data_IF_521818416573
#
_entry.id   IF_521818416573
#
_cell.length_a   1.000
_cell.length_b   1.000
_cell.length_c   1.000
_cell.angle_alpha   90.00
_cell.angle_beta   90.00
_cell.angle_gamma   90.00
#
_symmetry.space_group_name_H-M   'P 1'
#
loop_
_entity.id
_entity.type
_entity.pdbx_description
1 polymer ?
#
# COMPACT_ATOMS: atom_id res chain seq x y z
N UNK A 1 -1.27 -3.30 24.95
CA UNK A 1 -1.40 -2.33 23.79
C UNK A 1 -0.35 -1.13 23.51
N UNK A 2 0.44 -1.04 23.86
CA UNK A 2 1.70 -0.34 23.78
C UNK A 2 2.62 -0.55 22.57
N UNK A 3 3.25 -1.99 22.72
CA UNK A 3 3.56 -2.63 22.19
C UNK A 3 3.29 -2.25 20.28
N UNK A 4 1.88 -2.25 20.15
CA UNK A 4 1.33 -2.48 19.12
C UNK A 4 1.48 -0.67 18.79
N UNK A 5 1.78 0.04 19.09
CA UNK A 5 2.02 1.46 18.30
C UNK A 5 3.24 2.07 18.81
N UNK A 6 3.66 2.80 17.94
CA UNK A 6 4.74 3.86 18.34
C UNK A 6 4.80 5.12 17.35
N UNK A 7 5.95 5.58 18.31
CA UNK A 7 5.80 6.93 17.38
C UNK A 7 5.97 7.33 15.99
N UNK A 8 6.42 6.04 14.85
CA UNK A 8 6.16 5.70 13.88
C UNK A 8 4.94 5.87 13.03
N UNK A 9 4.00 5.18 13.99
CA UNK A 9 2.50 4.97 14.05
C UNK A 9 1.52 6.95 13.68
N UNK A 10 2.49 7.86 14.31
CA UNK A 10 2.07 9.23 14.34
C UNK A 10 2.62 9.89 13.08
N UNK A 11 3.32 9.07 12.45
CA UNK A 11 3.72 9.65 10.89
C UNK A 11 2.96 10.74 10.30
N UNK A 12 3.13 11.42 9.13
CA UNK A 12 2.06 12.13 8.55
C UNK A 12 2.86 11.56 7.35
N UNK A 13 1.93 11.10 6.27
CA UNK A 13 2.44 10.81 5.07
C UNK A 13 2.62 12.02 4.23
N UNK A 14 4.46 11.93 3.06
CA UNK A 14 4.44 13.27 2.56
C UNK A 14 3.84 12.98 1.12
N UNK A 15 3.31 12.02 1.00
CA UNK A 15 2.43 11.94 -0.45
C UNK A 15 0.85 11.63 0.06
N UNK A 16 -0.16 12.38 -0.36
CA UNK A 16 -1.06 11.92 -0.21
C UNK A 16 -2.10 12.36 -1.06
N UNK A 17 -2.36 10.85 -1.97
CA UNK A 17 -3.13 10.92 -3.22
C UNK A 17 -4.56 10.24 -3.15
N UNK A 18 -5.43 10.31 -3.54
CA UNK A 18 -6.52 9.19 -3.87
C UNK A 18 -6.28 7.87 -3.53
N UNK A 19 -6.61 7.72 -3.22
CA UNK A 19 -6.13 5.80 -2.63
C UNK A 19 -7.40 5.22 -1.30
N UNK A 20 -7.52 4.22 -1.72
CA UNK A 20 -8.36 3.20 -0.81
C UNK A 20 -7.51 3.14 0.41
N UNK A 21 -6.34 2.60 0.45
CA UNK A 21 -5.03 2.57 1.20
C UNK A 21 -5.15 3.74 2.26
N UNK A 22 -5.58 4.83 2.05
CA UNK A 22 -5.27 6.31 3.17
C UNK A 22 -5.14 5.83 4.49
N UNK A 23 -6.54 5.33 4.91
CA UNK A 23 -6.51 4.82 6.73
C UNK A 23 -5.38 3.86 7.37
N UNK A 24 -4.94 2.98 6.01
CA UNK A 24 -3.26 1.95 6.53
C UNK A 24 -2.35 3.12 6.77
N UNK A 25 -2.01 3.97 6.41
CA UNK A 25 -0.84 4.67 6.54
C UNK A 25 0.22 4.69 8.18
N UNK A 26 -1.17 4.60 8.71
CA UNK A 26 -0.44 4.46 10.50
C UNK A 26 0.50 3.23 10.95
N UNK A 27 -0.52 2.33 9.58
CA UNK A 27 -0.24 0.82 10.49
C UNK A 27 1.58 0.42 9.42
N UNK A 28 1.18 1.29 8.25
CA UNK A 28 2.35 1.03 7.60
C UNK A 28 3.63 1.24 8.16
N UNK A 29 3.81 3.06 8.31
CA UNK A 29 4.93 3.32 9.64
C UNK A 29 5.01 2.58 10.59
N UNK A 30 4.73 2.15 11.19
CA UNK A 30 4.64 0.96 12.53
C UNK A 30 4.91 -0.30 11.83
N UNK A 31 4.71 -0.59 10.70
CA UNK A 31 5.19 -2.15 10.59
C UNK A 31 6.19 -2.02 9.85
N UNK A 32 6.58 -0.97 8.95
CA UNK A 32 8.22 -1.10 8.64
C UNK A 32 8.89 -1.11 9.01
N UNK A 33 8.66 0.26 10.94
CA UNK A 33 9.53 -0.13 11.86
C UNK A 33 9.60 -0.48 12.64
N UNK A 34 8.61 -2.05 12.94
CA UNK A 34 8.92 -3.53 13.52
C UNK A 34 10.03 -4.50 12.66
N UNK A 35 9.53 -4.32 10.93
CA UNK A 35 10.26 -5.16 10.28
C UNK A 35 11.45 -5.26 9.84
N UNK A 36 11.51 -3.35 9.30
CA UNK A 36 13.17 -2.95 8.12
C UNK A 36 13.30 -4.11 7.58
N UNK A 37 12.27 -3.86 6.54
CA UNK A 37 12.66 -5.13 5.41
C UNK A 37 13.84 -4.56 4.32
N UNK A 38 14.92 -5.38 4.30
CA UNK A 38 15.33 -5.06 2.74
C UNK A 38 15.24 -4.94 1.61
N UNK A 39 13.94 -5.16 1.27
CA UNK A 39 13.15 -5.55 0.47
C UNK A 39 11.98 -5.74 0.53
N UNK A 40 11.50 -4.56 0.00
CA UNK A 40 9.85 -4.71 -0.19
C UNK A 40 9.26 -4.40 -1.72
N UNK A 41 8.39 -5.33 -1.97
CA UNK A 41 7.94 -4.97 -3.17
C UNK A 41 5.97 -4.60 -2.97
N UNK A 42 5.79 -3.68 -3.94
CA UNK A 42 3.98 -3.41 -4.17
C UNK A 42 3.39 -3.96 -5.45
N UNK A 43 2.80 -5.12 -5.32
CA UNK A 43 1.73 -5.27 -6.84
C UNK A 43 0.88 -4.55 -7.18
N UNK A 44 0.54 -3.62 -7.88
CA UNK A 44 -0.77 -2.51 -7.56
C UNK A 44 0.02 -1.26 -7.03
N UNK A 45 0.45 -0.32 -7.66
CA UNK A 45 0.66 0.35 -7.11
C UNK A 45 -0.49 1.91 -7.38
N UNK A 46 -0.44 2.43 -8.59
CA UNK A 46 -1.23 3.18 -9.16
C UNK A 46 -0.96 4.51 -8.87
N UNK A 47 -1.57 5.34 -7.50
CA UNK A 47 -0.86 6.92 -7.24
C UNK A 47 -0.10 6.57 -6.45
N UNK A 48 0.48 5.56 -6.16
CA UNK A 48 1.92 5.26 -4.64
C UNK A 48 1.59 5.96 -3.72
N UNK A 49 0.59 5.87 -3.02
CA UNK A 49 0.41 6.15 -1.67
C UNK A 49 0.75 5.34 -0.28
N UNK A 50 0.64 4.56 -0.56
CA UNK A 50 1.33 3.06 0.12
C UNK A 50 2.31 2.84 -0.53
N UNK A 51 3.15 2.69 -1.32
CA UNK A 51 4.37 2.91 -2.14
C UNK A 51 5.07 4.04 -1.27
N UNK A 52 5.15 5.42 -1.33
CA UNK A 52 5.30 6.52 -0.67
C UNK A 52 5.19 6.28 0.99
N UNK A 53 4.60 5.56 1.90
CA UNK A 53 4.64 5.40 2.80
C UNK A 53 5.89 4.49 3.31
N UNK A 54 5.97 3.49 2.64
CA UNK A 54 6.97 2.49 2.54
C UNK A 54 8.72 2.92 2.37
N UNK A 55 8.49 4.16 0.93
CA UNK A 55 9.60 4.94 0.90
C UNK A 55 10.11 6.02 2.28
N UNK A 56 9.38 6.48 2.86
CA UNK A 56 9.23 7.21 3.73
C UNK A 56 9.90 7.11 4.83
N UNK A 57 9.35 5.77 5.56
CA UNK A 57 9.82 5.05 6.60
C UNK A 57 11.15 4.60 6.39
N UNK A 58 11.78 3.83 5.13
CA UNK A 58 13.11 3.43 4.98
C UNK A 58 13.97 4.86 4.96
N UNK A 59 13.33 6.06 4.58
CA UNK A 59 14.30 7.65 4.22
C UNK A 59 14.39 7.69 5.53
N UNK A 60 12.94 8.03 6.76
CA UNK A 60 13.26 8.51 8.10
C UNK A 60 13.96 7.51 9.24
N UNK A 61 14.13 6.42 8.97
CA UNK A 61 15.08 5.65 10.07
C UNK A 61 16.19 4.86 9.43
N UNK A 62 16.87 5.56 8.38
CA UNK A 62 17.71 5.71 7.87
C UNK A 62 18.59 3.84 7.81
N UNK A 63 17.85 3.06 7.59
CA UNK A 63 18.02 1.34 7.04
C UNK A 63 18.68 1.18 5.33
N UNK A 64 19.49 0.14 4.92
CA UNK A 64 19.71 0.20 3.68
C UNK A 64 18.54 -0.48 3.49
N UNK A 65 16.89 -0.12 3.31
CA UNK A 65 15.82 -0.64 2.75
C UNK A 65 15.61 -0.29 1.35
N UNK A 66 14.78 -0.98 0.14
CA UNK A 66 14.85 -0.52 -0.99
C UNK A 66 13.25 -0.87 -1.24
N UNK A 67 12.81 -0.15 -1.64
CA UNK A 67 11.02 -0.47 -2.67
C UNK A 67 10.96 -0.49 -3.37
N UNK A 68 10.31 -1.16 -4.48
CA UNK A 68 9.98 -1.72 -5.78
C UNK A 68 8.53 -1.69 -5.85
N UNK A 69 8.03 -1.17 -6.66
CA UNK A 69 6.69 -0.86 -7.13
C UNK A 69 6.38 -1.41 -8.46
N UNK A 70 5.31 -2.33 -8.25
CA UNK A 70 5.44 -2.56 -9.93
C UNK A 70 3.79 -2.70 -10.77
N UNK A 71 3.49 -1.96 -11.45
CA UNK A 71 2.83 -1.85 -11.87
C UNK A 71 2.68 -1.33 -14.09
N UNK A 72 1.05 -1.89 -14.42
CA UNK A 72 1.54 -1.36 -15.83
C UNK A 72 1.04 0.39 -16.19
N UNK A 73 0.38 0.79 -15.19
CA UNK A 73 -0.41 2.22 -15.33
C UNK A 73 -1.29 1.77 -16.40
N UNK A 74 -1.98 0.91 -17.45
CA UNK A 74 -3.02 0.39 -17.81
C UNK A 74 -4.76 0.45 -17.11
N UNK A 75 -4.41 0.50 -16.08
CA UNK A 75 -5.86 0.13 -14.88
C UNK A 75 -6.35 -1.01 -15.42
N UNK A 76 -7.70 -1.30 -14.64
CA UNK A 76 -8.31 -2.76 -15.07
C UNK A 76 -10.01 -2.16 -14.92
N UNK A 77 -10.57 -3.32 -15.16
CA UNK A 77 -12.34 -2.87 -15.07
C UNK A 77 -12.52 -2.49 -13.59
N UNK A 78 -11.93 -2.26 -12.55
CA UNK A 78 -12.34 -1.71 -11.18
C UNK A 78 -11.33 -0.24 -10.81
N UNK A 79 -10.09 -0.27 -11.50
CA UNK A 79 -9.73 1.17 -11.24
C UNK A 79 -10.22 2.39 -12.44
N UNK A 80 -10.80 2.41 -13.57
CA UNK A 80 -11.54 2.71 -14.30
C UNK A 80 -10.28 3.96 -14.88
N UNK A 81 -8.88 3.61 -15.10
CA UNK A 81 -8.30 4.04 -15.36
C UNK A 81 -7.60 3.96 -17.22
N UNK A 82 -7.80 5.46 -17.95
CA UNK A 82 -7.38 4.87 -19.04
C UNK A 82 -5.67 5.22 -19.46
N UNK A 83 -5.37 4.96 -20.60
CA UNK A 83 -3.69 4.43 -20.93
C UNK A 83 -3.14 6.39 -20.62
N UNK A 84 -3.77 7.66 -21.02
CA UNK A 84 -3.55 8.80 -21.02
C UNK A 84 -3.36 9.35 -19.24
N UNK A 85 -4.00 8.65 -18.67
CA UNK A 85 -4.62 8.91 -17.34
C UNK A 85 -3.48 8.20 -16.53
N UNK A 86 -2.59 6.71 -16.70
CA UNK A 86 -2.27 6.21 -16.43
C UNK A 86 -0.80 6.66 -16.42
N UNK A 87 -0.41 7.21 -17.30
CA UNK A 87 0.70 7.85 -18.22
C UNK A 87 1.13 9.06 -16.96
N UNK A 88 0.12 9.94 -17.25
CA UNK A 88 0.01 10.75 -16.25
C UNK A 88 0.66 10.73 -14.66
N UNK A 89 -0.08 9.37 -14.21
CA UNK A 89 0.12 8.98 -12.92
C UNK A 89 1.63 8.64 -12.83
N UNK A 90 1.81 7.76 -13.88
CA UNK A 90 3.80 7.22 -13.45
C UNK A 90 4.42 7.81 -13.36
N UNK A 91 4.01 9.23 -14.39
CA UNK A 91 4.68 10.71 -14.77
C UNK A 91 5.14 11.45 -13.48
N UNK A 92 4.21 11.35 -12.71
CA UNK A 92 3.89 12.24 -11.30
C UNK A 92 4.29 11.41 -10.19
N UNK A 93 4.39 9.91 -9.75
CA UNK A 93 5.13 9.24 -9.16
C UNK A 93 6.43 9.13 -9.56
N UNK A 94 6.88 9.30 -10.71
CA UNK A 94 8.68 9.28 -10.84
C UNK A 94 9.20 10.26 -10.79
N UNK A 95 8.58 11.47 -10.80
CA UNK A 95 8.95 12.78 -10.48
C UNK A 95 8.97 12.86 -8.35
N UNK A 96 7.93 12.45 -8.34
CA UNK A 96 8.41 12.64 -6.54
C UNK A 96 9.26 11.51 -6.33
N UNK A 97 9.12 10.10 -6.42
CA UNK A 97 10.63 9.29 -6.13
C UNK A 97 12.28 10.08 -7.02
N UNK A 98 12.68 10.53 -7.81
CA UNK A 98 13.42 11.57 -8.21
C UNK A 98 13.67 12.11 -7.19
N UNK A 99 12.95 12.81 -6.65
CA UNK A 99 12.65 14.68 -5.43
C UNK A 99 12.87 13.82 -4.28
N UNK A 100 12.30 12.64 -3.92
CA UNK A 100 12.31 12.31 -2.20
C UNK A 100 13.08 11.02 -1.75
N UNK A 101 12.91 9.85 -3.12
CA UNK A 101 13.53 8.74 -2.66
C UNK A 101 14.66 7.99 -3.47
N UNK A 102 15.07 9.08 -4.16
CA UNK A 102 16.58 8.35 -5.13
C UNK A 102 17.03 7.23 -4.12
N UNK A 103 17.77 6.18 -5.06
CA UNK A 103 17.97 4.86 -4.32
C UNK A 103 16.98 4.14 -3.34
N UNK A 104 15.98 4.71 -3.17
CA UNK A 104 15.55 3.84 -2.21
C UNK A 104 14.23 3.37 -2.62
N UNK A 105 13.37 3.96 -3.83
CA UNK A 105 12.42 4.08 -4.23
C UNK A 105 12.34 3.46 -6.14
N UNK A 106 11.89 2.28 -6.33
CA UNK A 106 11.80 2.15 -7.82
C UNK A 106 10.85 1.52 -8.36
N UNK A 107 10.03 2.16 -9.39
CA UNK A 107 9.24 1.95 -10.33
C UNK A 107 9.03 0.73 -11.55
N UNK A 108 8.43 0.26 -11.57
CA UNK A 108 8.76 -1.04 -13.13
C UNK A 108 7.30 -1.38 -13.63
N UNK A 109 7.76 -0.36 -14.23
CA UNK A 109 6.66 -0.42 -15.47
C UNK A 109 6.36 -1.52 -16.14
N UNK A 110 5.77 -2.67 -15.78
CA UNK A 110 5.51 -4.27 -16.70
C UNK A 110 4.70 -4.88 -15.51
N UNK A 111 4.16 -5.84 -16.41
CA UNK A 111 3.61 -7.03 -15.39
C UNK A 111 4.19 -7.45 -14.09
N UNK A 112 3.20 -8.04 -13.57
CA UNK A 112 4.00 -8.54 -12.20
C UNK A 112 4.89 -9.80 -12.97
N UNK A 113 4.10 -10.54 -13.81
CA UNK A 113 4.98 -12.20 -14.34
C UNK A 113 6.03 -11.38 -14.59
N UNK A 114 6.47 -10.68 -15.42
CA UNK A 114 7.64 -9.95 -15.79
C UNK A 114 8.60 -9.40 -15.09
N UNK A 115 8.53 -8.87 -14.00
CA UNK A 115 8.90 -8.07 -13.01
C UNK A 115 9.87 -9.15 -11.63
N UNK A 116 9.18 -10.54 -12.14
CA UNK A 116 9.82 -11.62 -11.24
C UNK A 116 11.44 -11.72 -11.57
N UNK A 117 11.02 -11.28 -13.36
CA UNK A 117 12.84 -11.91 -13.43
C UNK A 117 13.80 -10.59 -12.63
N UNK A 118 13.53 -9.63 -12.44
CA UNK A 118 14.19 -8.55 -11.76
C UNK A 118 14.07 -9.02 -10.30
N UNK A 119 13.90 -9.58 -9.47
CA UNK A 119 14.11 -10.16 -8.17
C UNK A 119 14.79 -11.45 -7.81
N UNK A 120 15.60 -11.42 -7.42
CA UNK A 120 16.30 -12.36 -6.45
C UNK A 120 15.13 -13.64 -5.67
N UNK A 121 14.92 -14.78 -5.68
CA UNK A 121 14.52 -15.79 -4.71
C UNK A 121 14.56 -15.74 -3.37
N UNK A 122 13.79 -15.44 -2.49
CA UNK A 122 14.29 -15.68 -0.95
C UNK A 122 14.54 -14.35 -1.01
N UNK A 123 14.29 -13.23 -1.51
CA UNK A 123 14.73 -11.44 -0.69
C UNK A 123 13.97 -10.80 -0.87
N UNK A 124 12.84 -11.00 -0.94
CA UNK A 124 11.39 -10.15 -0.27
C UNK A 124 11.17 -10.47 0.95
N UNK A 125 11.55 -9.06 2.21
CA UNK A 125 11.21 -9.24 3.07
C UNK A 125 9.38 -8.47 3.61
N UNK A 126 9.01 -8.11 2.77
CA UNK A 126 7.24 -7.54 2.80
C UNK A 126 6.86 -7.50 1.49
N UNK A 127 6.39 -8.27 1.09
CA UNK A 127 5.30 -7.98 -0.47
C UNK A 127 3.91 -6.92 0.05
N UNK A 128 3.54 -6.60 -1.06
CA UNK A 128 1.83 -6.35 -0.94
C UNK A 128 1.26 -6.13 -2.26
N UNK A 129 0.16 -7.24 -2.33
CA UNK A 129 -0.61 -7.37 -3.30
C UNK A 129 -1.77 -6.72 -3.12
N UNK A 130 -1.61 -5.47 -4.15
CA UNK A 130 -2.95 -5.12 -4.47
C UNK A 130 -3.03 -4.48 -5.78
N UNK A 131 -3.21 -5.65 -6.38
CA UNK A 131 -3.37 -5.65 -8.15
C UNK A 131 -4.43 -5.59 -8.89
N UNK A 132 -5.16 -6.46 -9.55
CA UNK A 132 -6.41 -7.06 -9.59
C UNK A 132 -7.26 -7.70 -8.60
N UNK A 133 -8.65 -7.38 -8.72
CA UNK A 133 -9.48 -7.70 -7.03
C UNK A 133 -10.21 -8.69 -7.28
N UNK A 134 -9.92 -9.38 -8.76
CA UNK A 134 -10.65 -10.93 -8.67
C UNK A 134 -10.08 -11.94 -7.77
N UNK A 135 -10.66 -12.94 -7.39
CA UNK A 135 -10.08 -14.12 -6.77
C UNK A 135 -9.13 -14.89 -7.55
N UNK A 136 -8.85 -15.15 -8.60
CA UNK A 136 -7.78 -15.66 -9.13
C UNK A 136 -6.84 -15.05 -9.48
N UNK A 137 -7.27 -13.67 -9.66
CA UNK A 137 -5.67 -12.53 -9.73
C UNK A 137 -5.31 -12.48 -8.41
N UNK A 138 -5.63 -12.35 -7.59
CA UNK A 138 -5.16 -11.90 -6.29
C UNK A 138 -4.30 -13.55 -5.28
N UNK A 139 -4.87 -14.69 -6.21
CA UNK A 139 -4.26 -15.90 -5.92
C UNK A 139 -3.08 -15.96 -6.93
N UNK A 140 -3.38 -15.71 -7.93
CA UNK A 140 -1.89 -16.15 -9.19
C UNK A 140 -0.69 -14.90 -8.50
N UNK A 141 -1.18 -13.66 -8.47
CA UNK A 141 -0.04 -12.95 -8.05
C UNK A 141 0.82 -13.37 -6.94
N UNK A 142 -0.18 -13.48 -5.55
CA UNK A 142 0.41 -13.92 -4.60
C UNK A 142 1.19 -15.20 -4.72
N UNK A 143 0.49 -16.69 -5.52
CA UNK A 143 1.33 -18.03 -5.52
C UNK A 143 2.55 -17.79 -6.42
N UNK A 144 2.46 -16.98 -7.29
CA UNK A 144 3.55 -17.04 -8.54
C UNK A 144 4.85 -16.03 -7.47
N UNK A 145 4.94 -15.07 -6.60
CA UNK A 145 5.32 -14.54 -6.01
C UNK A 145 6.15 -14.67 -4.34
N UNK A 146 5.20 -16.47 -4.24
CA UNK A 146 5.89 -17.09 -2.99
C UNK A 146 7.77 -17.08 -2.92
N UNK A 147 8.01 -17.58 -4.14
CA UNK A 147 9.46 -17.81 -4.23
C UNK A 147 10.20 -16.85 -4.20
N UNK A 148 9.50 -15.57 -3.98
CA UNK A 148 10.42 -14.66 -3.83
C UNK A 148 10.49 -14.08 -2.40
N UNK A 149 9.61 -14.88 -1.73
CA UNK A 149 9.36 -14.42 0.02
C UNK A 149 10.81 -14.48 0.44
N UNK A 150 11.53 -13.81 1.37
CA UNK A 150 12.24 -14.27 2.03
C UNK A 150 11.79 -15.39 3.16
N UNK A 151 12.37 -16.38 4.16
CA UNK A 151 12.10 -17.06 5.30
C UNK A 151 11.75 -16.48 6.28
N UNK A 152 11.57 -15.14 6.48
CA UNK A 152 11.09 -14.70 7.64
C UNK A 152 10.16 -12.90 6.88
N UNK A 153 9.19 -13.23 5.73
CA UNK A 153 8.31 -12.43 5.34
C UNK A 153 7.03 -12.19 5.53
N UNK A 154 7.05 -11.08 5.18
CA UNK A 154 4.97 -10.41 5.27
C UNK A 154 4.42 -10.15 4.53
N UNK A 155 3.12 -10.79 4.05
CA UNK A 155 2.55 -10.50 2.97
C UNK A 155 1.10 -9.32 3.51
N UNK A 156 1.20 -8.25 2.79
CA UNK A 156 0.34 -7.76 3.10
C UNK A 156 -1.11 -8.33 2.22
N UNK A 157 -2.27 -8.02 2.21
CA UNK A 157 -3.76 -8.23 1.11
C UNK A 157 -4.37 -6.96 1.19
N UNK A 158 -4.47 -6.15 0.29
CA UNK A 158 -5.85 -5.06 0.13
C UNK A 158 -6.71 -5.48 -0.12
N UNK A 159 -7.85 -4.98 0.04
CA UNK A 159 -9.48 -5.04 -0.23
C UNK A 159 -10.12 -6.42 0.24
N UNK A 160 -9.52 -6.77 1.68
CA UNK A 160 -10.07 -7.86 1.95
C UNK A 160 -11.59 -7.74 2.54
N UNK A 161 -11.86 -6.74 2.44
CA UNK A 161 -13.45 -6.30 3.29
C UNK A 161 -14.34 -5.65 1.99
N UNK A 162 -13.60 -6.10 0.54
CA UNK A 162 -14.68 -5.09 -0.40
C UNK A 162 -15.48 -6.55 -0.81
N UNK A 163 -16.92 -6.35 -0.96
CA UNK A 163 -17.71 -7.89 -1.28
C UNK A 163 -18.76 -7.82 -2.64
N UNK A 164 -18.11 -6.32 -3.18
CA UNK A 164 -19.22 -5.62 -4.50
C UNK A 164 -18.28 -6.13 -5.71
N UNK A 165 -18.68 -5.48 -6.76
CA UNK A 165 -18.11 -5.29 -8.16
C UNK A 165 -17.58 -6.73 -8.14
N UNK A 166 -17.37 -7.65 -7.83
CA UNK A 166 -16.80 -8.98 -8.72
C UNK A 166 -15.55 -8.98 -7.52
N UNK A 167 -15.39 -8.34 -6.79
CA UNK A 167 -14.00 -8.74 -6.07
C UNK A 167 -14.46 -9.82 -4.77
N UNK A 168 -12.95 -10.52 -4.99
CA UNK A 168 -12.61 -12.20 -4.86
C UNK A 168 -11.35 -11.70 -3.55
N UNK A 169 -10.68 -10.41 -3.54
CA UNK A 169 -9.78 -10.65 -2.20
C UNK A 169 -10.23 -11.70 -1.05
N UNK A 170 -11.28 -10.77 -0.81
CA UNK A 170 -11.41 -11.43 0.33
C UNK A 170 -11.40 -13.17 0.56
N UNK A 171 -12.06 -13.54 -0.33
CA UNK A 171 -12.29 -15.25 -0.71
C UNK A 171 -11.12 -15.56 -0.32
N UNK A 172 -10.09 -15.21 -1.10
CA UNK A 172 -8.63 -15.88 -1.38
C UNK A 172 -8.03 -15.01 0.02
N UNK A 173 -8.27 -14.30 0.66
CA UNK A 173 -7.65 -14.28 2.28
C UNK A 173 -8.49 -14.90 3.03
N UNK A 174 -9.47 -15.05 2.89
CA UNK A 174 -10.17 -16.59 3.97
C UNK A 174 -9.33 -17.65 4.24
N UNK A 175 -9.26 -17.94 2.51
CA UNK A 175 -8.64 -19.52 2.46
C UNK A 175 -6.79 -19.23 2.84
N UNK A 176 -5.99 -18.30 2.57
CA UNK A 176 -5.07 -18.14 2.58
C UNK A 176 -4.53 -18.16 3.68
N UNK A 177 -5.50 -17.14 4.55
CA UNK A 177 -5.18 -16.82 6.51
C UNK A 177 -5.45 -17.96 7.23
N UNK A 178 -6.18 -19.26 6.71
CA UNK A 178 -6.91 -19.86 7.63
C UNK A 178 -5.81 -21.09 8.16
N UNK A 179 -5.81 -20.77 9.60
CA UNK A 179 -4.81 -21.70 10.59
C UNK A 179 -3.15 -20.87 10.43
N UNK A 180 -3.25 -19.74 9.46
CA UNK A 180 -2.08 -19.31 9.56
C UNK A 180 -1.97 -17.67 10.40
N UNK A 181 -0.44 -17.49 11.63
CA UNK A 181 -0.41 -16.51 11.88
C UNK A 181 -0.51 -15.19 11.04
N UNK A 182 -2.01 -14.58 11.46
CA UNK A 182 -2.45 -13.54 10.62
C UNK A 182 -3.07 -12.30 11.44
N UNK A 183 -3.43 -11.05 11.03
CA UNK A 183 -4.19 -10.35 11.17
C UNK A 183 -4.86 -9.19 10.28
N UNK A 184 -5.94 -9.15 10.26
CA UNK A 184 -6.93 -8.07 9.65
C UNK A 184 -7.55 -6.87 10.21
N UNK A 185 -7.31 -5.90 9.37
CA UNK A 185 -7.65 -4.09 9.41
C UNK A 185 -9.09 -4.83 8.71
N UNK A 186 -10.47 -4.10 9.49
CA UNK A 186 -11.61 -3.79 8.67
C UNK A 186 -11.99 -2.53 8.22
N UNK A 187 -11.46 -1.71 8.27
CA UNK A 187 -11.58 0.08 7.73
C UNK A 187 -10.47 0.18 6.71
N UNK A 188 -11.12 0.83 6.08
CA UNK A 188 -9.94 1.25 4.51
C UNK A 188 -10.15 0.10 3.47
N UNK A 189 -11.22 -0.61 2.98
CA UNK A 189 -11.47 -1.62 2.27
C UNK A 189 -10.65 -2.95 2.88
N UNK A 190 -10.03 -3.05 3.88
CA UNK A 190 -9.43 -4.02 4.65
C UNK A 190 -8.05 -4.22 4.23
N UNK A 191 -7.35 -4.80 5.03
CA UNK A 191 -6.10 -4.86 5.45
C UNK A 191 -5.53 -5.87 5.95
N UNK A 192 -5.07 -7.35 5.01
CA UNK A 192 -4.40 -8.80 5.44
C UNK A 192 -3.42 -8.65 5.69
N UNK A 193 -2.88 -9.11 6.63
CA UNK A 193 -1.49 -9.26 7.17
C UNK A 193 -1.12 -10.54 7.31
N UNK A 194 -0.54 -11.04 6.91
CA UNK A 194 -0.07 -12.76 6.41
C UNK A 194 1.92 -12.81 6.70
N UNK A 195 1.83 -13.85 8.36
CA UNK A 195 2.99 -13.93 8.23
C UNK A 195 3.94 -14.85 7.18
N UNK A 196 4.95 -15.12 6.46
CA UNK A 196 5.52 -16.23 6.18
C UNK A 196 6.50 -16.33 6.51
N UNK A 197 6.96 -17.94 6.72
CA UNK A 197 7.81 -19.02 7.29
C UNK A 197 7.61 -18.08 8.75
N UNK A 198 9.12 -17.89 9.67
CA UNK A 198 8.78 -17.42 11.14
C UNK A 198 9.41 -16.25 11.61
N UNK A 199 8.69 -15.37 11.85
CA UNK A 199 9.26 -13.92 12.49
C UNK A 199 9.77 -14.15 13.37
N UNK A 200 10.73 -13.01 13.54
CA UNK A 200 11.88 -12.95 15.37
C UNK A 200 10.29 -12.62 15.60
N UNK A 201 10.69 -12.86 17.49
CA UNK A 201 10.13 -12.68 18.73
C UNK A 201 9.66 -10.79 18.35
N UNK A 202 8.81 -10.55 19.29
CA UNK A 202 8.26 -9.16 18.99
C UNK A 202 7.21 -8.48 18.79
N UNK A 203 6.74 -7.24 18.68
CA UNK A 203 5.80 -6.65 18.59
C UNK A 203 4.40 -7.17 17.30
N UNK A 204 4.78 -7.32 16.24
CA UNK A 204 4.62 -7.80 14.68
C UNK A 204 4.30 -9.32 14.97
N UNK A 205 5.16 -9.90 15.75
CA UNK A 205 5.30 -11.68 15.81
C UNK A 205 3.68 -11.52 16.50
N UNK A 206 3.43 -11.02 17.96
CA UNK A 206 2.55 -11.14 19.12
C UNK A 206 1.25 -10.77 18.22
N UNK A 207 1.23 -9.28 17.62
CA UNK A 207 0.17 -8.90 16.59
C UNK A 207 -0.42 -10.25 15.78
N UNK A 208 0.34 -10.89 14.92
CA UNK A 208 -0.18 -11.62 13.51
C UNK A 208 -0.31 -13.16 14.86
N UNK A 209 0.28 -13.30 16.10
CA UNK A 209 -0.16 -14.95 16.63
C UNK A 209 -1.72 -15.53 17.05
N UNK A 210 -2.34 -16.32 16.72
CA UNK A 210 -3.17 -17.05 16.56
C UNK A 210 -3.77 -16.83 17.73
N UNK A 211 -2.80 -16.76 19.21
CA UNK A 211 -3.39 -16.47 20.45
C UNK A 211 -3.75 -15.18 21.57
N UNK A 212 -3.55 -14.29 19.74
CA UNK A 212 -3.52 -12.99 20.16
C UNK A 212 -5.43 -13.06 21.00
N UNK A 213 -5.26 -12.41 21.78
CA UNK A 213 -6.80 -12.26 22.40
C UNK A 213 -7.80 -11.30 21.43
N UNK A 214 -9.31 -11.81 21.33
CA UNK A 214 -9.67 -11.20 20.60
C UNK A 214 -10.30 -9.37 20.99
N UNK A 215 -9.89 -9.16 22.04
CA UNK A 215 -10.25 -7.82 23.10
C UNK A 215 -9.32 -7.23 22.28
N UNK A 216 -7.97 -7.79 22.25
CA UNK A 216 -6.65 -6.74 22.27
C UNK A 216 -6.45 -6.42 20.53
N UNK A 217 -7.10 -7.63 19.46
CA UNK A 217 -7.20 -7.58 18.19
C UNK A 217 -8.26 -6.51 17.37
N UNK A 218 -9.72 -6.59 18.79
CA UNK A 218 -10.30 -5.23 18.23
C UNK A 218 -9.89 -3.82 18.66
N UNK A 219 -9.31 -3.93 20.45
CA UNK A 219 -8.37 -2.49 20.52
C UNK A 219 -7.36 -1.90 19.35
N UNK A 220 -6.49 -2.97 18.51
CA UNK A 220 -5.67 -2.30 17.74
C UNK A 220 -6.40 -1.93 16.63
N UNK A 221 -7.56 -2.63 15.98
CA UNK A 221 -8.27 -2.22 14.94
C UNK A 221 -9.20 -0.97 15.22
N UNK A 222 -9.36 -1.06 16.52
CA UNK A 222 -9.99 0.51 16.46
C UNK A 222 -8.70 1.81 16.33
N UNK A 223 -8.04 1.35 16.97
CA UNK A 223 -6.94 2.46 17.51
C UNK A 223 -6.35 2.82 15.57
N UNK A 224 -5.44 2.09 15.11
CA UNK A 224 -5.39 1.99 13.75
C UNK A 224 -6.49 2.75 13.03
N UNK A 225 -7.88 2.30 13.14
CA UNK A 225 -8.84 2.84 12.25
C UNK A 225 -9.07 4.46 12.69
N UNK A 226 -9.03 4.87 13.76
CA UNK A 226 -9.08 6.32 14.71
C UNK A 226 -7.76 6.86 14.08
N UNK A 227 -6.85 6.57 13.95
CA UNK A 227 -5.31 7.05 13.32
C UNK A 227 -5.40 7.48 11.69
N UNK A 228 -5.96 6.40 11.13
CA UNK A 228 -6.39 6.41 9.38
C UNK A 228 -7.62 7.34 9.21
N UNK A 229 -8.13 7.50 10.12
CA UNK A 229 -9.90 8.33 10.02
C UNK A 229 -8.74 9.84 9.54
N UNK A 230 -7.82 10.50 10.48
CA UNK A 230 -7.55 11.68 10.55
C UNK A 230 -6.96 12.07 9.20
N UNK A 231 -6.15 11.07 8.42
CA UNK A 231 -5.27 11.15 7.35
C UNK A 231 -6.68 10.99 6.57
N UNK A 232 -7.46 10.42 5.93
CA UNK A 232 -8.69 10.27 4.80
C UNK A 232 -9.80 11.60 5.46
N UNK A 233 -9.78 12.44 6.38
CA UNK A 233 -10.52 13.66 6.37
C UNK A 233 -9.65 14.75 6.09
N UNK A 234 -8.35 14.65 6.24
CA UNK A 234 -7.68 15.79 5.54
C UNK A 234 -7.33 16.03 4.06
N UNK A 235 -7.14 14.79 3.56
CA UNK A 235 -7.26 14.36 2.31
C UNK A 235 -9.14 14.65 1.66
N UNK A 236 -9.96 14.28 1.89
CA UNK A 236 -11.29 14.98 1.82
C UNK A 236 -11.56 16.42 2.13
N UNK A 237 -11.03 17.61 3.60
CA UNK A 237 -10.92 18.19 3.06
C UNK A 237 -10.11 19.20 1.87
N UNK A 238 -9.10 18.61 2.09
CA UNK A 238 -8.42 19.80 0.67
C UNK A 238 -8.79 19.32 -0.28
N UNK A 239 -9.35 18.19 -0.77
CA UNK A 239 -10.19 17.78 -2.05
C UNK A 239 -11.55 18.54 -1.80
N UNK A 240 -12.44 18.74 -0.81
CA UNK A 240 -13.04 19.84 -1.11
C UNK A 240 -12.70 21.14 -1.40
N UNK A 241 -12.07 22.01 -0.20
CA UNK A 241 -11.01 22.98 -0.11
C UNK A 241 -10.77 23.23 -2.21
N UNK A 242 -10.22 22.43 -2.36
CA UNK A 242 -9.52 22.74 -4.22
C UNK A 242 -11.15 22.94 -5.04
N UNK A 243 -11.87 22.01 -4.80
CA UNK A 243 -13.28 22.27 -5.50
C UNK A 243 -14.29 23.39 -5.45
N UNK A 244 -14.02 23.65 -4.35
CA UNK A 244 -14.82 25.04 -3.97
C UNK A 244 -13.34 26.41 -4.67
N UNK A 245 -12.73 26.69 -4.39
CA UNK A 245 -11.68 27.67 -5.31
C UNK A 245 -12.26 27.39 -6.82
N UNK A 246 -11.97 26.28 -7.29
CA UNK A 246 -12.69 26.30 -8.67
C UNK A 246 -13.59 26.27 -9.09
N UNK A 247 -14.51 26.57 -8.29
CA UNK A 247 -16.28 26.87 -8.03
C UNK A 247 -15.85 28.40 -8.47
N UNK A 248 -15.42 28.62 -7.33
CA UNK A 248 -15.04 30.51 -7.44
C UNK A 248 -14.64 30.90 -8.04
N UNK A 249 -13.69 30.50 -9.34
CA UNK A 249 -12.74 31.18 -10.10
C UNK A 249 -12.92 30.10 -11.43
N UNK A 250 -13.95 30.16 -12.22
CA UNK A 250 -13.49 29.50 -13.67
C UNK A 250 -12.48 29.78 -14.21
N UNK A 251 -12.11 31.41 -13.93
CA UNK A 251 -11.16 31.60 -15.53
C UNK A 251 -9.84 30.96 -14.86
N UNK A 252 -9.44 30.73 -13.40
CA UNK A 252 -8.26 29.61 -13.22
C UNK A 252 -8.23 28.64 -13.58
N UNK A 253 -9.35 28.02 -13.98
CA UNK A 253 -9.58 26.45 -14.18
C UNK A 253 -9.34 26.39 -15.67
N UNK A 254 -9.93 27.50 -16.79
CA UNK A 254 -9.82 27.91 -17.99
C UNK A 254 -7.95 27.59 -18.21
N UNK A 255 -7.54 28.85 -17.17
CA UNK A 255 -6.04 29.23 -17.49
C UNK A 255 -5.19 28.03 -17.20
N UNK A 256 -5.74 27.46 -15.99
CA UNK A 256 -4.58 26.08 -15.55
C UNK A 256 -4.88 24.72 -16.79
N UNK A 257 -6.19 24.70 -17.44
CA UNK A 257 -5.81 23.99 -18.47
C UNK A 257 -5.35 24.42 -19.86
N UNK A 258 -5.60 25.72 -19.71
CA UNK A 258 -4.45 26.15 -20.89
C UNK A 258 -2.85 26.14 -21.30
N UNK A 259 -2.92 26.14 -19.68
CA UNK A 259 -1.41 26.19 -19.17
C UNK A 259 -0.24 25.02 -19.33
N UNK A 260 -1.34 23.86 -19.29
CA UNK A 260 -0.73 22.15 -19.41
C UNK A 260 0.02 22.40 -20.82
N UNK A 261 1.38 22.11 -20.61
CA UNK A 261 1.83 22.25 -22.29
C UNK A 261 1.38 21.25 -23.19
N UNK A 262 1.23 21.44 -24.64
CA UNK A 262 0.81 20.54 -25.02
C UNK A 262 2.36 19.78 -25.49
N UNK A 263 2.61 18.34 -24.75
CA UNK A 263 3.15 17.29 -24.99
C UNK A 263 3.02 17.07 -26.30
N UNK A 264 3.47 17.28 -27.41
CA UNK A 264 3.46 16.30 -28.43
C UNK A 264 3.82 14.83 -28.43
#
# INVERSE_FOLDING_TARGET
MQKFISMASFEWPNRIVPSGWLEHGPFAFWLMEQLKPRLTVELGTQRGYSFACFCQSVKKMKYPGRVICVDTWKGDEHAGIVDKMGDEMHADLQAHVDENYKGIGELKRTFFSEALNHVEDGTVDLLHVDGRHFYDDAKEDHTTWIRKLAPSAVVLFHDTQVRDHGFGVYKYWAEVSAGQPSFEFEHGHGLGVLQYGKLHDGPLADMLSPSLPEVTRKDIRAMYSRLGVGINAHYEHQRYRRRFEERKNPLKKIAKELARPFRK
#
